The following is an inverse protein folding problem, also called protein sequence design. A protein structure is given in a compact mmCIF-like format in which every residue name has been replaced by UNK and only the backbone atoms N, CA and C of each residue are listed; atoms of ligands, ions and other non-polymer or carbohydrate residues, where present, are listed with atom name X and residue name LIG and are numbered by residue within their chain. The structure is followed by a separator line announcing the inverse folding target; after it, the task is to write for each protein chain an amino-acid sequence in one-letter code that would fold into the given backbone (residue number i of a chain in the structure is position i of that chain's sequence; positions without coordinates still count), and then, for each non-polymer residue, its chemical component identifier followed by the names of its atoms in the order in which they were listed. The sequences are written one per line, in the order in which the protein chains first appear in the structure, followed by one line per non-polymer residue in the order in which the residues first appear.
data_IF_986706171852
#
_entry.id   IF_986706171852
#
_cell.length_a   1.000
_cell.length_b   1.000
_cell.length_c   1.000
_cell.angle_alpha   90.00
_cell.angle_beta   90.00
_cell.angle_gamma   90.00
#
_symmetry.space_group_name_H-M   'P 1'
#
loop_
_entity.id
_entity.type
_entity.pdbx_description
1 polymer ?
#
# COMPACT_ATOMS: atom_id res chain seq x y z
N UNK A 1 10.76 -28.46 -0.98
CA UNK A 1 10.22 -27.63 -2.06
C UNK A 1 8.85 -27.15 -1.29
N UNK A 2 8.77 -26.11 -1.84
CA UNK A 2 7.50 -25.37 -1.75
C UNK A 2 6.61 -25.95 -3.01
N UNK A 3 5.28 -25.62 -2.43
CA UNK A 3 4.21 -26.59 -3.66
C UNK A 3 3.85 -25.58 -4.56
N UNK A 4 3.74 -25.80 -5.72
CA UNK A 4 3.29 -25.12 -6.89
C UNK A 4 1.66 -24.28 -6.17
N UNK A 5 1.68 -22.75 -6.20
CA UNK A 5 0.68 -22.29 -5.46
C UNK A 5 -0.61 -22.69 -6.48
N UNK A 6 -0.56 -23.03 -7.64
CA UNK A 6 -1.33 -23.05 -8.92
C UNK A 6 -1.96 -24.53 -9.26
N UNK A 7 -1.49 -25.75 -8.68
CA UNK A 7 -2.06 -26.43 -8.06
C UNK A 7 -2.85 -26.65 -7.05
N UNK A 8 -3.33 -25.65 -6.62
CA UNK A 8 -4.24 -25.70 -5.16
C UNK A 8 -5.82 -25.08 -5.93
N UNK A 9 -6.82 -26.17 -6.12
CA UNK A 9 -7.75 -26.22 -6.71
C UNK A 9 -8.89 -25.22 -6.14
N UNK A 10 -8.66 -25.18 -4.66
CA UNK A 10 -9.64 -24.23 -4.10
C UNK A 10 -8.89 -23.07 -3.19
N UNK A 11 -7.76 -22.34 -3.91
CA UNK A 11 -7.09 -20.84 -3.37
C UNK A 11 -6.92 -20.16 -4.61
N UNK A 12 -7.00 -18.85 -4.69
CA UNK A 12 -6.97 -17.81 -5.44
C UNK A 12 -5.35 -17.32 -5.35
N UNK A 13 -4.44 -18.29 -6.63
CA UNK A 13 -3.03 -18.06 -6.88
C UNK A 13 -2.74 -16.65 -7.47
N UNK A 14 -2.33 -15.71 -6.27
CA UNK A 14 -1.37 -14.65 -6.62
C UNK A 14 -0.06 -15.09 -7.23
N UNK A 15 0.20 -14.93 -8.32
CA UNK A 15 1.31 -15.29 -9.38
C UNK A 15 2.11 -13.70 -8.93
N UNK A 16 3.24 -14.28 -8.72
CA UNK A 16 4.62 -13.15 -8.51
C UNK A 16 5.44 -13.56 -9.70
N UNK A 17 5.68 -12.23 -10.06
CA UNK A 17 6.77 -12.24 -11.20
C UNK A 17 7.64 -12.33 -11.49
N UNK A 18 8.27 -12.41 -10.03
CA UNK A 18 9.51 -13.28 -9.67
C UNK A 18 9.57 -14.41 -8.69
N UNK A 19 10.51 -15.11 -8.87
CA UNK A 19 9.98 -16.32 -7.65
C UNK A 19 11.02 -15.70 -6.18
N UNK A 20 9.96 -16.16 -5.41
CA UNK A 20 10.58 -15.87 -4.09
C UNK A 20 11.70 -15.89 -3.65
N UNK A 21 13.18 -15.58 -3.03
CA UNK A 21 13.79 -15.63 -3.48
C UNK A 21 13.87 -15.53 -1.00
N UNK A 22 14.70 -16.71 -0.71
CA UNK A 22 14.65 -16.86 0.96
C UNK A 22 15.43 -15.13 1.35
N UNK A 23 14.96 -14.17 2.01
CA UNK A 23 15.61 -13.47 2.45
C UNK A 23 17.20 -13.86 3.22
N UNK A 24 18.16 -13.09 2.99
CA UNK A 24 19.79 -13.85 3.45
C UNK A 24 20.00 -12.39 4.78
N UNK A 25 19.45 -11.21 4.64
CA UNK A 25 19.45 -10.91 5.76
C UNK A 25 18.51 -10.73 7.10
N UNK A 26 18.63 -10.28 8.64
CA UNK A 26 17.71 -10.11 9.55
C UNK A 26 17.26 -8.82 9.40
N UNK A 27 15.79 -9.14 9.35
CA UNK A 27 14.99 -7.52 9.63
C UNK A 27 14.95 -6.91 9.78
N UNK A 28 15.84 -7.10 11.34
CA UNK A 28 16.48 -6.08 12.63
C UNK A 28 17.76 -5.52 12.50
N UNK A 29 18.36 -4.97 12.29
CA UNK A 29 19.68 -4.77 11.99
C UNK A 29 20.55 -3.78 13.17
N UNK A 30 19.39 -3.45 14.16
CA UNK A 30 19.50 -2.78 15.35
C UNK A 30 20.14 -3.96 16.72
N UNK A 31 20.96 -3.37 17.54
CA UNK A 31 20.91 -4.10 19.01
C UNK A 31 20.16 -3.49 19.96
N UNK A 32 19.82 -4.33 21.21
CA UNK A 32 19.10 -3.52 22.41
C UNK A 32 20.00 -2.31 22.58
N UNK A 33 20.94 -2.42 22.48
CA UNK A 33 21.67 -1.08 22.88
C UNK A 33 21.10 0.07 22.57
N UNK A 34 20.80 -0.20 20.97
CA UNK A 34 20.31 0.93 19.74
C UNK A 34 19.19 1.12 19.83
N UNK A 35 18.55 0.07 20.11
CA UNK A 35 17.13 0.44 20.31
C UNK A 35 16.44 1.00 21.43
N UNK A 36 17.26 0.71 22.79
CA UNK A 36 16.85 1.43 24.25
C UNK A 36 17.25 3.05 23.56
N UNK A 37 18.47 3.38 22.93
CA UNK A 37 18.72 4.57 22.47
C UNK A 37 18.06 5.44 21.44
N UNK A 38 17.90 5.12 20.41
CA UNK A 38 16.53 5.19 19.62
C UNK A 38 15.25 5.86 20.34
N UNK A 39 14.68 4.87 20.95
CA UNK A 39 13.42 5.13 21.63
C UNK A 39 13.42 5.87 22.47
N UNK A 40 14.86 6.95 22.93
CA UNK A 40 14.30 7.97 24.13
C UNK A 40 14.79 9.37 23.33
N UNK A 41 15.22 9.56 21.85
CA UNK A 41 15.81 10.44 21.25
C UNK A 41 14.99 10.95 20.17
N UNK A 42 14.42 12.22 19.82
CA UNK A 42 14.01 12.90 19.17
C UNK A 42 15.46 14.17 17.83
N UNK A 43 15.18 13.30 17.45
CA UNK A 43 16.67 13.70 16.00
C UNK A 43 15.77 15.12 15.53
N UNK A 44 16.97 16.19 15.59
CA UNK A 44 16.32 17.26 14.84
C UNK A 44 16.94 17.48 13.47
N UNK A 45 16.61 16.76 12.45
CA UNK A 45 16.72 17.53 10.98
C UNK A 45 17.45 18.79 11.08
N UNK A 46 18.86 18.54 10.68
CA UNK A 46 19.75 20.07 10.37
C UNK A 46 19.82 20.13 8.88
N UNK A 47 19.83 20.77 8.41
CA UNK A 47 19.39 20.94 6.68
C UNK A 47 18.67 20.04 6.13
N UNK A 48 18.63 20.49 4.76
CA UNK A 48 17.99 19.58 4.17
C UNK A 48 18.83 18.06 4.17
N UNK A 49 18.13 17.12 4.52
CA UNK A 49 19.35 15.83 4.22
C UNK A 49 18.21 14.83 2.90
N UNK A 50 19.20 14.72 1.97
CA UNK A 50 18.55 13.39 1.42
C UNK A 50 19.25 12.04 1.79
N UNK A 51 18.08 10.56 2.27
CA UNK A 51 18.30 9.89 2.07
C UNK A 51 18.04 8.87 1.38
N UNK A 52 18.92 7.72 0.97
CA UNK A 52 18.78 6.91 0.49
C UNK A 52 18.60 5.49 0.92
N UNK A 53 17.50 5.16 0.08
CA UNK A 53 16.56 3.83 0.56
C UNK A 53 16.66 2.76 -0.55
N UNK A 54 17.40 2.05 -1.04
CA UNK A 54 18.03 1.23 -1.68
C UNK A 54 18.13 1.96 -2.64
N UNK A 55 17.13 1.94 -3.86
CA UNK A 55 17.27 2.78 -5.03
C UNK A 55 15.99 4.08 -5.40
N UNK A 56 15.75 4.58 -3.68
CA UNK A 56 14.70 5.56 -3.80
C UNK A 56 15.49 6.56 -2.98
N UNK A 57 15.26 8.39 -3.31
CA UNK A 57 16.04 9.13 -3.01
C UNK A 57 14.63 10.20 -2.40
N UNK A 58 14.63 10.08 -0.58
CA UNK A 58 14.29 11.16 -0.12
C UNK A 58 14.60 12.37 0.26
N UNK A 59 14.10 13.02 1.12
CA UNK A 59 14.59 14.70 0.97
C UNK A 59 13.80 14.32 2.91
N UNK A 60 14.54 14.44 3.60
CA UNK A 60 14.32 15.10 4.92
C UNK A 60 14.20 16.30 5.69
N UNK A 61 13.29 16.95 5.53
CA UNK A 61 13.33 18.60 5.56
C UNK A 61 13.89 19.17 6.91
N UNK A 62 15.18 20.35 6.36
CA UNK A 62 15.39 21.21 7.55
C UNK A 62 14.52 21.47 8.68
N UNK A 63 14.54 20.98 9.59
CA UNK A 63 13.44 21.23 10.91
C UNK A 63 12.53 20.23 11.41
N UNK A 64 12.34 19.21 10.25
CA UNK A 64 11.92 18.10 10.62
C UNK A 64 11.96 17.05 12.21
N UNK A 65 11.39 16.65 12.94
CA UNK A 65 12.06 16.20 14.03
C UNK A 65 11.90 14.73 14.05
N UNK A 66 12.88 13.72 13.92
CA UNK A 66 12.51 12.23 13.40
C UNK A 66 12.47 11.67 14.72
N UNK A 67 10.78 10.93 14.81
CA UNK A 67 10.49 10.35 16.38
C UNK A 67 10.79 9.15 16.15
N UNK A 68 11.28 8.13 17.08
CA UNK A 68 11.67 7.30 17.19
C UNK A 68 11.09 6.08 16.30
N UNK A 69 9.78 6.23 15.91
CA UNK A 69 9.29 4.99 15.01
C UNK A 69 9.73 5.24 13.53
N UNK A 70 9.69 6.60 13.49
CA UNK A 70 10.56 6.92 11.92
C UNK A 70 12.36 6.56 11.78
N UNK A 71 12.71 6.60 12.81
CA UNK A 71 14.15 6.25 12.72
C UNK A 71 13.91 4.75 12.74
N UNK A 72 13.48 3.86 13.14
CA UNK A 72 13.20 2.43 13.23
C UNK A 72 12.44 2.01 11.13
N UNK A 73 11.66 2.99 11.03
CA UNK A 73 11.14 2.72 9.83
C UNK A 73 12.33 2.85 8.69
N UNK A 74 12.98 3.72 8.93
CA UNK A 74 13.60 3.97 7.57
C UNK A 74 15.12 3.14 7.80
N UNK A 75 15.58 2.77 9.08
CA UNK A 75 16.38 1.77 9.15
C UNK A 75 15.82 0.43 8.70
N UNK A 76 15.13 -0.22 8.62
CA UNK A 76 14.42 -1.29 9.04
C UNK A 76 13.93 -1.30 7.16
N UNK A 77 13.65 -0.21 6.33
CA UNK A 77 13.44 0.38 5.08
C UNK A 77 14.47 -0.17 4.53
N UNK A 78 16.14 0.60 5.00
CA UNK A 78 17.07 0.29 3.98
C UNK A 78 17.95 -0.80 4.50
N UNK A 79 17.47 -1.41 5.60
CA UNK A 79 17.95 -2.97 5.46
C UNK A 79 17.20 -4.22 4.45
N UNK A 80 16.37 -3.70 4.32
CA UNK A 80 15.54 -5.19 3.54
C UNK A 80 14.86 -4.39 2.08
N UNK A 81 14.63 -3.58 1.87
CA UNK A 81 13.89 -3.03 0.62
C UNK A 81 14.31 -3.83 -0.61
N UNK A 82 15.38 -4.55 -0.52
CA UNK A 82 15.96 -5.47 -1.92
C UNK A 82 15.51 -6.48 -1.61
N UNK A 83 15.23 -7.41 -0.61
CA UNK A 83 14.75 -8.48 0.07
C UNK A 83 13.57 -9.22 0.48
N UNK A 84 12.70 -7.85 0.80
CA UNK A 84 11.69 -8.22 1.21
C UNK A 84 10.05 -6.85 0.69
N UNK A 85 9.17 -7.28 0.40
CA UNK A 85 8.26 -6.18 0.04
C UNK A 85 8.05 -5.56 1.15
N UNK A 86 7.70 -4.16 1.06
CA UNK A 86 7.48 -3.31 2.23
C UNK A 86 6.13 -2.65 1.99
N UNK A 87 5.00 -2.66 3.13
CA UNK A 87 3.83 -2.80 2.70
C UNK A 87 2.97 -1.52 3.87
N UNK A 88 2.78 -0.67 3.52
CA UNK A 88 2.02 0.55 4.17
C UNK A 88 0.41 0.55 3.67
N UNK A 89 0.14 0.29 5.54
CA UNK A 89 -1.75 0.72 5.10
C UNK A 89 -1.88 1.75 4.46
N UNK A 90 -3.03 1.37 3.88
CA UNK A 90 -3.18 2.86 2.85
C UNK A 90 -4.41 4.40 3.71
N UNK A 91 -4.33 3.39 4.95
CA UNK A 91 -5.34 4.55 6.20
C UNK A 91 -4.58 5.37 6.68
N UNK A 92 -3.11 4.83 6.93
CA UNK A 92 -2.23 5.95 7.71
C UNK A 92 -1.26 6.85 6.87
N UNK A 93 -0.19 7.83 7.44
CA UNK A 93 0.48 8.66 6.92
C UNK A 93 1.62 8.49 6.95
N UNK A 94 2.25 7.00 7.18
CA UNK A 94 3.18 6.77 7.67
C UNK A 94 4.62 7.01 6.46
N UNK A 95 3.66 6.79 5.37
CA UNK A 95 4.58 6.87 4.15
C UNK A 95 5.28 8.19 3.71
N UNK A 96 3.96 8.84 4.16
CA UNK A 96 3.97 10.12 3.63
C UNK A 96 4.96 11.03 4.53
N UNK A 97 5.14 10.58 5.87
CA UNK A 97 5.77 11.24 6.56
C UNK A 97 7.14 10.73 6.66
N UNK A 98 7.49 9.76 6.02
CA UNK A 98 8.58 9.56 5.46
C UNK A 98 9.33 9.48 4.07
N UNK A 99 8.49 10.44 3.49
CA UNK A 99 8.60 11.07 2.42
C UNK A 99 8.89 9.81 1.02
N UNK A 100 7.73 8.78 1.23
CA UNK A 100 7.88 7.92 0.10
C UNK A 100 6.85 8.06 -0.73
N UNK A 101 5.88 8.97 -0.81
CA UNK A 101 4.67 8.99 -1.69
C UNK A 101 5.19 8.60 -2.89
N UNK A 102 5.78 9.18 -3.57
CA UNK A 102 6.02 9.12 -5.14
C UNK A 102 6.73 7.30 -5.40
N UNK A 103 7.19 6.60 -4.75
CA UNK A 103 7.41 5.28 -4.33
C UNK A 103 6.23 4.41 -4.32
N UNK A 104 5.00 4.45 -4.06
CA UNK A 104 4.05 3.74 -3.54
C UNK A 104 3.09 3.28 -4.92
N UNK A 105 2.82 1.89 -4.93
CA UNK A 105 1.72 1.33 -5.71
C UNK A 105 0.50 1.06 -4.66
N UNK A 106 -0.51 1.38 -5.31
CA UNK A 106 -1.67 0.54 -4.51
C UNK A 106 -1.86 -0.94 -4.95
N UNK A 107 -2.27 -1.96 -4.01
CA UNK A 107 -2.12 -3.09 -4.19
C UNK A 107 -3.31 -3.53 -3.14
N UNK A 108 -4.83 -3.75 -4.06
CA UNK A 108 -5.42 -3.87 -2.68
C UNK A 108 -6.14 -2.74 -1.85
N UNK A 109 -5.83 -2.94 -0.65
CA UNK A 109 -6.24 -2.23 0.65
C UNK A 109 -4.82 -1.22 1.26
N UNK A 110 -3.75 -2.03 0.82
CA UNK A 110 -2.71 -1.24 0.70
C UNK A 110 -1.52 -0.71 -0.09
N UNK A 111 -0.63 0.00 0.13
CA UNK A 111 0.52 0.27 -0.88
C UNK A 111 1.65 0.01 -0.70
N UNK A 112 2.17 -0.27 -1.65
CA UNK A 112 3.10 -1.40 -1.78
C UNK A 112 4.53 -0.34 -2.08
N UNK A 113 5.69 -0.61 -1.25
CA UNK A 113 6.43 0.44 -1.78
C UNK A 113 7.26 -0.33 -2.83
N UNK A 114 7.92 0.51 -4.23
CA UNK A 114 8.77 0.49 -5.00
C UNK A 114 9.79 0.54 -5.14
N UNK A 115 10.98 -0.31 -4.95
CA UNK A 115 12.48 0.04 -4.84
C UNK A 115 13.02 0.71 -6.15
N UNK A 116 12.64 1.90 -5.89
CA UNK A 116 13.19 2.74 -7.38
C UNK A 116 11.56 3.93 -7.94
N UNK A 117 12.42 4.70 -8.91
CA UNK A 117 11.03 5.75 -9.64
C UNK A 117 10.27 4.55 -10.23
N UNK A 118 9.02 4.94 -10.44
CA UNK A 118 8.10 4.27 -11.18
C UNK A 118 7.96 4.99 -12.57
N UNK A 119 8.41 4.55 -13.89
CA UNK A 119 8.27 5.42 -14.97
C UNK A 119 7.12 5.13 -15.50
N UNK A 120 6.80 5.92 -16.26
CA UNK A 120 5.15 6.23 -17.06
C UNK A 120 5.28 5.83 -18.11
N UNK A 121 6.49 5.23 -18.48
CA UNK A 121 6.77 4.03 -19.84
C UNK A 121 6.77 2.51 -19.55
N UNK A 122 6.25 1.85 -19.66
CA UNK A 122 5.90 -0.13 -19.43
C UNK A 122 6.60 0.28 -18.32
N UNK A 123 5.27 0.34 -17.16
CA UNK A 123 5.37 -0.43 -15.40
C UNK A 123 4.36 -1.52 -15.90
N UNK A 124 5.42 -2.61 -15.61
CA UNK A 124 5.57 -4.09 -15.68
C UNK A 124 3.69 -4.94 -15.35
N UNK A 125 3.28 -5.45 -16.11
CA UNK A 125 1.95 -6.55 -15.20
C UNK A 125 0.59 -5.29 -15.09
N UNK A 126 0.59 -4.25 -15.29
CA UNK A 126 -0.76 -3.71 -15.40
C UNK A 126 -0.87 -2.26 -13.91
N UNK A 127 0.31 -2.09 -14.07
CA UNK A 127 0.73 -0.78 -13.02
C UNK A 127 0.46 0.58 -13.94
N UNK A 128 -0.47 1.03 -13.31
CA UNK A 128 -0.88 2.33 -14.07
C UNK A 128 -0.55 3.63 -12.99
N UNK A 129 -0.32 4.93 -13.50
CA UNK A 129 -0.31 6.40 -12.91
C UNK A 129 -1.54 6.38 -13.13
N UNK A 130 -2.18 6.70 -11.99
CA UNK A 130 -3.97 7.52 -11.55
C UNK A 130 -3.46 9.18 -12.55
N UNK A 131 -4.57 9.57 -13.33
CA UNK A 131 -4.69 10.84 -13.37
C UNK A 131 -5.20 11.65 -11.95
N UNK A 132 -5.12 12.99 -12.02
CA UNK A 132 -5.37 13.85 -11.18
C UNK A 132 -6.27 13.74 -10.70
N UNK A 133 -7.02 13.68 -9.71
CA UNK A 133 -8.73 13.33 -9.23
C UNK A 133 -8.82 14.35 -7.49
N UNK A 134 -10.10 14.31 -7.59
CA UNK A 134 -10.34 14.56 -5.87
C UNK A 134 -9.89 13.64 -4.96
N UNK A 135 -9.59 12.20 -5.67
CA UNK A 135 -9.21 11.33 -4.44
C UNK A 135 -7.94 10.39 -4.33
N UNK A 136 -7.35 11.77 -4.79
CA UNK A 136 -5.65 11.36 -4.98
C UNK A 136 -5.02 11.16 -3.49
N UNK A 137 -5.71 11.44 -2.72
CA UNK A 137 -4.77 11.61 -1.56
C UNK A 137 -5.71 10.08 -0.50
N UNK A 138 -6.58 9.57 -1.17
CA UNK A 138 -6.72 8.03 -0.39
C UNK A 138 -6.50 7.09 -1.35
N UNK A 139 -6.36 7.07 -3.07
CA UNK A 139 -6.50 6.65 -3.99
C UNK A 139 -4.83 6.31 -3.99
N UNK A 140 -4.37 7.62 -4.03
CA UNK A 140 -2.80 7.27 -4.12
C UNK A 140 -2.59 7.63 -5.65
N UNK A 141 -1.03 7.74 -6.13
CA UNK A 141 -0.87 7.92 -7.50
C UNK A 141 -0.69 6.80 -8.85
N UNK A 142 -0.24 5.87 -7.78
CA UNK A 142 0.10 4.35 -8.59
C UNK A 142 -1.17 3.10 -8.14
N UNK A 143 -1.18 2.66 -9.29
CA UNK A 143 -2.01 1.04 -8.65
C UNK A 143 -1.55 0.47 -9.71
N UNK A 144 -1.96 -1.02 -9.04
CA UNK A 144 -1.43 -2.03 -9.72
C UNK A 144 -2.58 -2.83 -10.41
N UNK A 145 -3.87 -2.65 -11.27
CA UNK A 145 -5.08 -2.53 -11.85
C UNK A 145 -5.43 -3.74 -11.38
N UNK A 146 -4.80 -5.49 -12.12
CA UNK A 146 -5.09 -6.70 -11.57
C UNK A 146 -4.44 -6.92 -10.41
N UNK A 147 -3.91 -6.42 -9.87
CA UNK A 147 -3.82 -7.27 -8.34
C UNK A 147 -4.59 -6.75 -7.49
N UNK A 148 -4.62 -4.91 -7.67
CA UNK A 148 -5.70 -4.64 -6.72
C UNK A 148 -7.52 -5.08 -6.94
N UNK A 149 -7.39 -5.21 -8.55
CA UNK A 149 -8.81 -6.56 -8.59
C UNK A 149 -9.06 -7.30 -7.84
N UNK A 150 -7.98 -8.38 -8.07
CA UNK A 150 -7.97 -9.93 -7.37
C UNK A 150 -8.10 -9.82 -5.89
N UNK A 151 -7.07 -8.73 -5.52
CA UNK A 151 -7.10 -8.59 -4.40
C UNK A 151 -8.22 -7.95 -3.30
N UNK A 152 -9.37 -7.08 -4.30
CA UNK A 152 -10.74 -6.77 -3.25
C UNK A 152 -11.97 -8.03 -4.20
N UNK A 153 -11.67 -8.74 -5.19
CA UNK A 153 -12.92 -9.68 -5.56
C UNK A 153 -12.58 -10.82 -5.51
N UNK A 154 -11.29 -11.26 -4.88
CA UNK A 154 -11.17 -12.83 -4.89
C UNK A 154 -10.27 -13.75 -3.94
N UNK A 155 -9.52 -12.68 -3.36
CA UNK A 155 -8.35 -12.72 -2.32
C UNK A 155 -9.47 -12.80 -0.66
N UNK A 156 -9.89 -11.03 -0.81
CA UNK A 156 -10.55 -10.58 0.03
C UNK A 156 -11.84 -11.04 0.72
N UNK A 157 -12.28 -12.42 0.81
CA UNK A 157 -13.30 -12.69 0.56
C UNK A 157 -14.21 -12.39 1.80
N UNK A 158 -15.54 -11.65 1.74
CA UNK A 158 -16.71 -10.98 2.84
C UNK A 158 -17.60 -12.59 3.02
N UNK A 159 -17.90 -12.27 3.99
CA UNK A 159 -18.47 -13.54 4.45
C UNK A 159 -20.14 -13.07 4.95
N UNK A 160 -20.95 -13.70 4.61
CA UNK A 160 -22.45 -12.68 5.31
C UNK A 160 -22.67 -11.76 4.85
N UNK A 161 -22.76 -11.46 3.14
CA UNK A 161 -22.95 -10.63 2.61
C UNK A 161 -22.58 -9.31 2.24
N UNK A 162 -21.83 -9.03 3.08
CA UNK A 162 -21.03 -7.39 3.18
C UNK A 162 -20.46 -7.39 1.63
N UNK A 163 -20.45 -6.46 1.08
CA UNK A 163 -21.47 -4.75 2.11
C UNK A 163 -22.59 -5.00 1.69
N UNK A 164 -23.30 -5.80 1.08
CA UNK A 164 -24.51 -5.42 0.39
C UNK A 164 -25.72 -5.79 1.21
N UNK A 165 -25.81 -6.87 2.08
CA UNK A 165 -26.68 -7.31 2.88
C UNK A 165 -27.09 -6.32 4.03
N UNK A 166 -25.84 -5.84 4.46
CA UNK A 166 -25.19 -5.84 5.76
C UNK A 166 -26.42 -4.04 5.35
N UNK A 167 -27.06 -3.61 7.01
CA UNK A 167 -27.37 -2.16 6.38
C UNK A 167 -26.55 -0.66 7.27
N UNK A 168 -25.46 -1.44 7.85
CA UNK A 168 -25.03 -0.99 8.84
C UNK A 168 -23.84 -1.72 9.60
N UNK A 169 -22.29 -0.50 9.98
CA UNK A 169 -21.32 -1.66 10.14
C UNK A 169 -21.15 -1.87 12.17
N UNK A 170 -21.26 -2.88 12.12
CA UNK A 170 -21.68 -3.11 14.02
C UNK A 170 -20.81 -2.33 14.86
N UNK A 171 -19.36 -2.54 14.86
CA UNK A 171 -18.70 -2.09 15.37
C UNK A 171 -18.00 -0.51 15.17
N UNK A 172 -18.39 0.67 15.97
CA UNK A 172 -18.10 1.87 15.70
C UNK A 172 -16.87 2.45 16.31
N UNK A 173 -16.13 1.38 16.70
CA UNK A 173 -14.41 1.81 16.49
C UNK A 173 -14.10 2.10 15.37
N UNK A 174 -14.16 1.16 14.81
CA UNK A 174 -13.69 0.21 13.46
C UNK A 174 -15.03 0.43 12.26
N UNK A 175 -15.83 2.09 11.91
CA UNK A 175 -16.31 2.12 11.48
C UNK A 175 -15.68 2.88 10.14
N UNK A 176 -14.40 3.42 10.37
CA UNK A 176 -13.52 3.44 9.20
C UNK A 176 -12.97 2.11 8.05
N UNK A 177 -13.19 1.21 8.75
CA UNK A 177 -12.90 -0.02 8.10
C UNK A 177 -13.47 -0.12 6.21
N UNK A 178 -14.93 -0.15 6.23
CA UNK A 178 -15.20 -0.33 4.82
C UNK A 178 -14.91 0.74 3.65
N UNK A 179 -14.16 2.27 4.69
CA UNK A 179 -14.11 3.29 3.58
C UNK A 179 -12.71 2.76 2.41
N UNK A 180 -11.75 1.68 3.48
CA UNK A 180 -10.73 1.06 2.85
C UNK A 180 -10.89 0.46 1.51
N UNK A 181 -12.18 -0.38 1.78
CA UNK A 181 -12.25 -1.39 0.63
C UNK A 181 -13.29 0.12 -0.55
N UNK A 182 -13.99 0.61 -0.05
CA UNK A 182 -14.30 1.62 -0.74
C UNK A 182 -13.29 2.76 -1.67
N UNK A 183 -11.91 3.32 -1.09
CA UNK A 183 -10.85 3.44 -1.84
C UNK A 183 -10.30 3.01 -3.01
N UNK A 184 -9.97 1.25 -2.84
CA UNK A 184 -9.81 0.30 -3.27
C UNK A 184 -10.30 0.46 -4.91
N UNK A 185 -11.68 0.44 -4.49
CA UNK A 185 -12.43 0.51 -5.75
C UNK A 185 -13.01 1.77 -6.38
N UNK A 186 -12.79 2.65 -6.03
CA UNK A 186 -12.18 3.96 -6.21
C UNK A 186 -11.36 4.23 -7.16
N UNK A 187 -9.88 3.39 -6.67
CA UNK A 187 -8.75 3.54 -7.49
C UNK A 187 -9.08 3.34 -8.62
N UNK A 188 -9.70 1.60 -8.98
CA UNK A 188 -9.96 0.62 -9.62
C UNK A 188 -11.23 1.45 -11.00
N UNK A 189 -12.04 2.58 -10.76
CA UNK A 189 -12.68 2.68 -11.31
C UNK A 189 -12.22 3.95 -12.07
N UNK A 190 -11.41 4.83 -11.11
CA UNK A 190 -10.42 6.11 -12.00
C UNK A 190 -9.47 5.31 -12.90
N UNK A 191 -8.83 4.09 -12.31
CA UNK A 191 -8.13 3.29 -14.01
C UNK A 191 -8.88 2.97 -14.96
N UNK A 192 -10.22 2.22 -14.75
CA UNK A 192 -11.15 2.09 -15.57
C UNK A 192 -11.71 3.12 -16.69
N UNK A 193 -11.48 4.30 -15.70
CA UNK A 193 -12.04 5.24 -16.76
C UNK A 193 -10.58 5.57 -17.48
N UNK A 194 -9.20 5.73 -17.51
CA UNK A 194 -8.80 6.04 -17.78
C UNK A 194 -8.08 5.26 -19.24
N UNK A 195 -8.11 4.17 -19.15
CA UNK A 195 -8.27 3.10 -19.97
C UNK A 195 -9.64 2.66 -20.77
N UNK A 196 -10.49 3.59 -20.47
CA UNK A 196 -11.76 3.54 -21.65
C UNK A 196 -13.01 2.21 -21.30
N UNK A 197 -12.34 1.61 -20.20
CA UNK A 197 -13.35 0.41 -19.87
C UNK A 197 -14.37 1.39 -18.79
N UNK A 198 -15.53 1.44 -19.83
CA UNK A 198 -16.98 1.41 -18.91
C UNK A 198 -17.56 1.06 -18.36
N UNK A 199 -17.68 -0.27 -18.71
CA UNK A 199 -18.33 -0.95 -18.08
C UNK A 199 -17.67 -1.64 -16.56
N UNK A 200 -16.22 -1.81 -16.60
CA UNK A 200 -15.03 -1.82 -15.55
C UNK A 200 -15.34 -0.77 -14.83
N UNK A 201 -15.62 0.21 -14.86
CA UNK A 201 -15.78 1.90 -14.11
C UNK A 201 -16.28 1.73 -13.52
N UNK A 202 -17.56 1.03 -14.06
CA UNK A 202 -19.17 1.41 -13.47
C UNK A 202 -19.16 0.45 -12.33
N UNK A 203 -19.30 -0.94 -12.63
CA UNK A 203 -18.89 -1.87 -11.81
C UNK A 203 -18.46 -1.52 -10.21
N UNK A 204 -16.94 -1.07 -10.54
CA UNK A 204 -15.94 -0.76 -9.16
C UNK A 204 -16.69 0.86 -8.77
N UNK A 205 -17.57 1.48 -9.28
CA UNK A 205 -17.98 2.54 -9.00
C UNK A 205 -18.81 2.08 -7.76
N UNK A 206 -19.77 1.27 -8.37
CA UNK A 206 -21.38 0.40 -7.51
C UNK A 206 -20.63 -0.01 -6.54
N UNK A 207 -19.56 -1.11 -6.23
CA UNK A 207 -18.92 -1.41 -5.15
C UNK A 207 -17.97 -0.25 -3.75
N UNK A 208 -17.46 0.66 -4.82
CA UNK A 208 -17.39 1.76 -3.90
C UNK A 208 -18.36 2.31 -3.01
N UNK A 209 -19.51 2.77 -3.49
CA UNK A 209 -20.25 2.85 -2.92
C UNK A 209 -21.37 2.57 -1.97
N UNK A 210 -21.02 1.24 -2.48
CA UNK A 210 -21.50 -0.11 -1.30
C UNK A 210 -21.08 0.39 -0.09
N UNK A 211 -19.79 -0.08 -0.33
CA UNK A 211 -18.31 -0.24 0.75
C UNK A 211 -18.51 1.25 1.52
N UNK A 212 -18.85 2.57 0.77
CA UNK A 212 -18.91 4.17 1.77
C UNK A 212 -20.22 3.85 2.83
N UNK A 213 -21.19 3.55 1.97
CA UNK A 213 -22.45 3.15 2.60
C UNK A 213 -22.79 2.68 3.97
N UNK A 214 -21.67 1.94 4.27
CA UNK A 214 -21.36 1.04 5.33
C UNK A 214 -20.64 1.73 6.41
N UNK A 215 -19.51 3.05 5.56
CA UNK A 215 -18.63 3.37 6.60
C UNK A 215 -19.11 4.87 7.19
N UNK A 216 -20.22 5.17 6.91
CA UNK A 216 -20.49 6.38 7.06
C UNK A 216 -21.91 6.50 8.37
N UNK A 217 -22.57 5.18 8.79
CA UNK A 217 -23.42 5.15 9.62
C UNK A 217 -24.90 5.69 9.16
#
# INVERSE_FOLDING_TARGET
MWADPTSMPDKVSLVMPTSIKEPTKSIIPLTDEQIDQVSQNYVRVEGNRSVRLGNISTILRDGDSLVPWEQYALALIGEVIDERPIYFSSSGNAAVSLGLTNYLVRQGLAYRLNNGPLEEVESPGGVIRMLPSPYESVIGQWVDMPRTHTLLTEVFMHRSGIPDEWTHWPDLATIGIPNYYAWGYLALSQAALQTSDEELMEQYRERAEAWSRLGTG
#
